data_IF_253512113306
#
_entry.id   IF_253512113306
#
_cell.length_a   1.000
_cell.length_b   1.000
_cell.length_c   1.000
_cell.angle_alpha   90.00
_cell.angle_beta   90.00
_cell.angle_gamma   90.00
#
_symmetry.space_group_name_H-M   'P 1'
#
loop_
_entity.id
_entity.type
_entity.pdbx_description
1 polymer ?
#
# COMPACT_ATOMS: atom_id res chain seq x y z
N UNK A 1 -29.56 -0.93 0.63
CA UNK A 1 -28.98 -0.43 2.02
C UNK A 1 -27.36 -0.19 0.96
N UNK A 2 -26.94 0.97 0.82
CA UNK A 2 -25.56 1.04 0.44
C UNK A 2 -24.76 1.60 1.43
N UNK A 3 -24.13 0.29 1.57
CA UNK A 3 -22.91 0.28 2.70
C UNK A 3 -21.74 1.36 2.20
N UNK A 4 -21.99 1.70 3.27
CA UNK A 4 -20.47 2.77 3.16
C UNK A 4 -19.65 2.34 3.83
N UNK A 5 -18.44 2.26 3.42
CA UNK A 5 -16.83 1.65 3.69
C UNK A 5 -15.91 2.92 3.99
N UNK A 6 -16.05 3.37 4.66
CA UNK A 6 -15.19 4.89 4.98
C UNK A 6 -14.03 4.45 5.82
N UNK A 7 -12.60 4.78 5.37
CA UNK A 7 -11.77 4.13 6.38
C UNK A 7 -11.40 5.41 7.75
N UNK A 8 -12.81 5.97 8.35
CA UNK A 8 -12.94 6.75 9.38
C UNK A 8 -11.77 8.09 8.80
N UNK A 9 -11.70 9.47 9.89
CA UNK A 9 -11.21 10.83 9.36
C UNK A 9 -9.69 10.52 9.42
N UNK A 10 -9.45 11.46 8.67
CA UNK A 10 -8.07 11.15 8.05
C UNK A 10 -7.16 11.00 9.76
N UNK A 11 -5.88 10.81 9.75
CA UNK A 11 -5.06 11.26 11.19
C UNK A 11 -4.05 11.75 10.43
N UNK A 12 -3.44 13.12 11.38
CA UNK A 12 -2.31 13.61 10.86
C UNK A 12 -1.22 12.89 12.13
N UNK A 13 0.47 12.50 11.44
CA UNK A 13 1.28 11.33 11.67
C UNK A 13 1.98 12.36 12.22
N UNK A 14 1.65 13.70 12.41
CA UNK A 14 2.07 14.50 14.05
C UNK A 14 1.74 13.98 15.62
N UNK A 15 0.41 13.27 15.24
CA UNK A 15 -0.47 12.42 16.24
C UNK A 15 0.46 11.35 17.02
N UNK A 16 0.96 10.50 15.57
CA UNK A 16 1.60 9.38 15.82
C UNK A 16 2.72 9.37 16.42
N UNK A 17 2.76 8.71 18.08
CA UNK A 17 4.06 8.94 18.80
C UNK A 17 4.80 8.23 18.43
N UNK A 18 6.58 8.48 17.89
CA UNK A 18 7.12 7.86 17.75
C UNK A 18 7.23 7.41 16.22
N UNK A 19 7.61 5.93 15.75
CA UNK A 19 7.40 5.64 14.53
C UNK A 19 7.94 6.02 13.59
N UNK A 20 9.51 6.94 13.66
CA UNK A 20 9.95 7.60 12.70
C UNK A 20 9.96 6.53 11.59
N UNK A 21 10.72 5.17 11.59
CA UNK A 21 11.14 4.85 10.14
C UNK A 21 9.46 4.12 9.40
N UNK A 22 8.63 3.52 10.43
CA UNK A 22 7.13 3.69 9.69
C UNK A 22 6.58 4.69 8.81
N UNK A 23 6.50 5.89 9.58
CA UNK A 23 6.11 7.17 9.04
C UNK A 23 6.95 7.21 7.73
N UNK A 24 8.41 7.29 7.59
CA UNK A 24 9.15 7.47 6.29
C UNK A 24 8.45 5.91 5.72
N UNK A 25 8.69 5.43 5.90
CA UNK A 25 8.35 4.08 5.10
C UNK A 25 6.81 3.99 3.96
N UNK A 26 5.74 5.22 5.25
CA UNK A 26 4.27 5.62 4.63
C UNK A 26 4.52 6.71 3.44
N UNK A 27 5.73 7.80 4.14
CA UNK A 27 6.06 8.68 3.01
C UNK A 27 6.58 8.47 1.64
N UNK A 28 7.37 7.07 1.97
CA UNK A 28 7.77 6.90 0.22
C UNK A 28 6.58 5.80 -0.25
N UNK A 29 5.92 4.97 -0.12
CA UNK A 29 4.34 4.52 0.07
C UNK A 29 3.90 5.17 -0.61
N UNK A 30 3.36 6.25 -0.24
CA UNK A 30 2.62 7.70 -1.01
C UNK A 30 3.10 8.21 -2.33
N UNK A 31 4.82 8.57 -2.00
CA UNK A 31 5.29 8.93 -3.09
C UNK A 31 5.73 8.08 -3.90
N UNK A 32 5.80 6.82 -4.30
CA UNK A 32 5.73 5.90 -5.42
C UNK A 32 4.04 5.53 -5.68
N UNK A 33 3.37 5.13 -4.77
CA UNK A 33 1.92 4.33 -5.26
C UNK A 33 2.51 3.01 -4.86
N UNK A 34 3.05 2.89 -3.94
CA UNK A 34 3.55 1.38 -2.80
C UNK A 34 2.47 0.78 -2.13
N UNK A 35 2.71 -0.35 -2.79
CA UNK A 35 1.28 -1.37 -1.75
C UNK A 35 2.27 -1.50 -0.28
N UNK A 36 1.83 -1.99 0.74
CA UNK A 36 1.92 -1.67 2.09
C UNK A 36 1.65 -2.70 2.87
N UNK A 37 2.28 -3.61 3.58
CA UNK A 37 1.85 -4.31 4.56
C UNK A 37 2.49 -3.90 6.20
N UNK A 38 1.91 -3.70 6.76
CA UNK A 38 2.06 -2.78 8.69
C UNK A 38 1.88 -4.41 9.64
N UNK A 39 3.08 -4.87 10.19
CA UNK A 39 3.00 -5.86 10.88
C UNK A 39 3.32 -5.53 12.22
N UNK A 40 2.76 -5.88 12.86
CA UNK A 40 3.13 -5.36 14.64
C UNK A 40 1.76 -6.08 15.65
N UNK A 41 2.06 -5.91 16.76
CA UNK A 41 1.65 -6.54 18.26
C UNK A 41 0.09 -5.52 18.09
N UNK A 42 -0.92 -6.54 18.95
CA UNK A 42 -1.77 -5.40 18.94
C UNK A 42 -1.90 -4.18 19.36
N UNK A 43 -2.73 -3.61 19.43
CA UNK A 43 -2.68 -1.82 19.61
C UNK A 43 -1.07 -1.29 19.59
N UNK A 44 -0.19 -1.41 18.58
CA UNK A 44 0.98 -1.02 18.42
C UNK A 44 0.52 0.29 18.01
N UNK A 45 -0.71 0.49 17.12
CA UNK A 45 -0.90 1.83 16.19
C UNK A 45 -1.39 1.60 14.82
N UNK A 46 -1.12 0.22 14.11
CA UNK A 46 -0.99 0.01 12.74
C UNK A 46 -2.37 0.35 11.94
N UNK A 47 -3.88 0.54 12.53
CA UNK A 47 -4.31 0.95 11.92
C UNK A 47 -4.58 2.38 11.84
N UNK A 48 -4.43 2.97 12.69
CA UNK A 48 -3.77 4.77 13.39
C UNK A 48 -2.54 4.75 11.50
N UNK A 49 -2.11 4.07 11.62
CA UNK A 49 -0.37 4.85 10.87
C UNK A 49 -1.15 4.04 8.93
N UNK A 50 -1.77 3.23 9.10
CA UNK A 50 -2.57 2.97 7.91
C UNK A 50 -3.83 4.13 7.28
N UNK A 51 -4.46 4.33 8.32
CA UNK A 51 -5.49 5.86 8.14
C UNK A 51 -4.28 7.24 7.77
N UNK A 52 -3.36 7.38 8.30
CA UNK A 52 -2.63 8.53 7.99
C UNK A 52 -1.99 8.30 6.54
N UNK A 53 -1.90 7.34 5.89
CA UNK A 53 -1.02 7.95 4.31
C UNK A 53 -2.29 8.57 3.35
N UNK A 54 -3.53 8.56 3.76
CA UNK A 54 -4.58 8.96 3.60
C UNK A 54 -4.26 11.07 2.91
N UNK A 55 -3.52 11.27 4.57
CA UNK A 55 -3.43 12.76 4.19
C UNK A 55 -2.29 12.99 3.47
N UNK A 56 -1.19 11.82 2.98
CA UNK A 56 -0.05 12.41 2.52
C UNK A 56 -0.32 12.05 1.17
N UNK A 57 -1.89 12.05 0.32
CA UNK A 57 -1.74 11.72 -1.25
C UNK A 57 -2.08 13.11 -1.58
N UNK A 58 -1.78 13.43 -3.11
CA UNK A 58 -1.82 14.35 -3.67
C UNK A 58 -3.27 14.04 -3.74
N UNK A 59 -4.26 15.35 -3.94
CA UNK A 59 -5.68 15.58 -4.98
C UNK A 59 -5.47 14.74 -6.20
N UNK A 60 -6.91 14.25 -6.52
CA UNK A 60 -7.18 13.76 -7.69
C UNK A 60 -6.80 14.69 -9.16
N UNK A 61 -5.94 14.47 -9.84
CA UNK A 61 -6.54 15.42 -11.15
C UNK A 61 -7.84 15.06 -12.14
N UNK A 62 -8.00 15.94 -12.61
CA UNK A 62 -9.83 15.89 -13.57
C UNK A 62 -9.76 14.79 -14.24
N UNK A 63 -8.94 14.29 -14.98
CA UNK A 63 -9.27 13.22 -15.28
C UNK A 63 -9.66 11.69 -14.48
N UNK A 64 -8.65 11.40 -13.57
CA UNK A 64 -8.86 10.73 -12.25
C UNK A 64 -10.28 11.20 -11.48
N UNK A 65 -11.14 12.19 -11.30
CA UNK A 65 -12.10 12.78 -10.78
C UNK A 65 -13.16 12.28 -11.64
N UNK A 66 -12.99 12.30 -12.99
CA UNK A 66 -14.14 11.65 -14.14
C UNK A 66 -14.12 10.24 -13.59
N UNK A 67 -13.13 9.69 -13.41
CA UNK A 67 -13.26 8.05 -13.74
C UNK A 67 -13.87 7.35 -12.43
N UNK A 68 -13.43 8.32 -11.27
CA UNK A 68 -13.92 8.20 -9.93
C UNK A 68 -15.35 7.98 -10.03
N UNK A 69 -15.67 9.34 -10.15
CA UNK A 69 -17.17 10.20 -10.22
C UNK A 69 -18.04 8.98 -11.01
N UNK A 70 -17.82 8.34 -12.18
CA UNK A 70 -18.23 7.39 -12.79
C UNK A 70 -18.78 5.83 -11.99
N UNK A 71 -17.37 5.02 -11.29
CA UNK A 71 -17.49 4.34 -10.64
C UNK A 71 -18.26 4.64 -9.41
N UNK A 72 -18.57 5.77 -9.11
CA UNK A 72 -19.97 5.90 -7.47
C UNK A 72 -20.71 6.28 -7.94
N UNK A 73 -21.17 6.64 -9.12
CA UNK A 73 -22.15 6.70 -9.69
C UNK A 73 -22.45 5.25 -9.94
N UNK A 74 -22.13 4.50 -10.54
CA UNK A 74 -22.77 2.73 -10.59
C UNK A 74 -22.95 2.21 -9.53
N UNK A 75 -21.81 2.57 -8.27
CA UNK A 75 -22.54 2.26 -6.97
C UNK A 75 -23.39 2.58 -6.12
N UNK A 76 -23.99 4.30 -6.38
CA UNK A 76 -24.76 4.70 -6.24
C UNK A 76 -24.39 5.70 -4.70
N UNK A 77 -23.58 5.86 -4.86
CA UNK A 77 -22.87 7.00 -3.85
C UNK A 77 -23.36 8.00 -3.96
N UNK A 78 -23.67 8.66 -2.94
CA UNK A 78 -23.72 10.47 -2.74
C UNK A 78 -22.66 10.83 -3.48
N UNK A 79 -22.52 11.90 -3.59
CA UNK A 79 -21.26 12.66 -4.29
C UNK A 79 -21.36 13.40 -3.26
N UNK A 80 -19.90 14.01 -2.76
CA UNK A 80 -19.49 15.13 -2.13
C UNK A 80 -18.89 16.00 -2.74
N UNK A 81 -19.49 17.46 -2.92
CA UNK A 81 -18.55 18.12 -4.18
C UNK A 81 -17.59 18.50 -3.28
N UNK A 82 -17.49 18.66 -2.44
CA UNK A 82 -16.63 19.26 -0.95
C UNK A 82 -15.52 18.17 -1.56
N UNK A 83 -15.46 17.03 -1.30
CA UNK A 83 -14.49 15.55 -1.00
C UNK A 83 -14.27 15.28 -2.80
N UNK A 84 -14.63 15.74 -3.67
CA UNK A 84 -14.32 15.43 -5.13
C UNK A 84 -13.36 15.55 -5.81
N UNK A 85 -12.42 16.16 -5.52
CA UNK A 85 -11.07 15.89 -5.45
C UNK A 85 -10.10 15.25 -4.29
N UNK A 86 -10.75 14.64 -3.85
CA UNK A 86 -9.76 13.88 -2.50
C UNK A 86 -10.14 12.22 -2.96
N UNK A 87 -8.80 11.76 -2.90
CA UNK A 87 -8.78 9.93 -3.30
C UNK A 87 -9.81 9.33 -2.67
N UNK A 88 -9.99 8.28 -2.77
CA UNK A 88 -11.09 7.51 -2.06
C UNK A 88 -10.21 6.46 -1.26
N UNK A 89 -11.17 6.33 0.05
CA UNK A 89 -10.56 5.43 0.89
C UNK A 89 -11.61 4.45 1.39
N UNK A 90 -11.74 3.11 0.70
CA UNK A 90 -11.99 2.39 1.08
C UNK A 90 -11.73 0.95 2.31
N UNK A 91 -12.60 0.76 3.38
CA UNK A 91 -12.57 -0.15 4.57
C UNK A 91 -12.99 -1.25 4.40
N UNK A 92 -13.08 -2.33 3.35
CA UNK A 92 -14.14 -2.95 4.14
C UNK A 92 -13.95 -4.19 5.28
N UNK A 93 -14.82 -4.68 6.17
CA UNK A 93 -14.76 -5.69 7.14
C UNK A 93 -14.11 -6.68 6.83
N UNK A 94 -13.25 -7.59 7.48
CA UNK A 94 -13.19 -8.78 7.35
C UNK A 94 -14.31 -10.00 6.98
N UNK A 95 -15.55 -9.51 7.86
CA UNK A 95 -16.71 -10.33 7.26
C UNK A 95 -17.38 -9.54 6.14
N UNK A 96 -16.87 -8.66 5.30
CA UNK A 96 -17.60 -8.49 3.90
C UNK A 96 -17.60 -9.42 3.22
N UNK A 97 -18.21 -9.58 2.33
CA UNK A 97 -18.90 -10.59 1.41
C UNK A 97 -17.97 -10.65 -0.09
N UNK A 98 -17.98 -11.92 -0.70
CA UNK A 98 -17.22 -11.29 -1.69
C UNK A 98 -18.25 -10.61 -2.82
N UNK A 99 -19.30 -10.67 -3.01
CA UNK A 99 -20.17 -8.99 -3.66
C UNK A 99 -19.51 -8.02 -3.19
N UNK A 100 -19.27 -7.81 -1.71
CA UNK A 100 -18.81 -6.88 -1.24
C UNK A 100 -17.56 -6.16 -1.20
N UNK A 101 -16.62 -7.09 -1.96
CA UNK A 101 -15.31 -7.11 -2.33
C UNK A 101 -15.42 -6.29 -3.15
N UNK A 102 -15.60 -7.35 -4.37
CA UNK A 102 -15.26 -7.87 -5.02
C UNK A 102 -16.79 -6.93 -6.48
N UNK A 103 -17.46 -6.95 -6.22
CA UNK A 103 -18.14 -6.38 -6.86
C UNK A 103 -19.23 -7.57 -7.43
N UNK A 104 -20.74 -7.30 -7.84
CA UNK A 104 -21.54 -8.04 -8.47
C UNK A 104 -23.11 -8.21 -8.08
N UNK A 105 -23.57 -9.05 -8.15
CA UNK A 105 -25.33 -8.97 -7.77
C UNK A 105 -26.18 -9.69 -8.88
N UNK A 106 -27.27 -9.80 -8.05
CA UNK A 106 -28.39 -10.52 -8.82
C UNK A 106 -29.23 -10.16 -10.30
N UNK A 107 -29.21 -8.55 -10.00
CA UNK A 107 -30.08 -7.56 -10.85
C UNK A 107 -28.83 -6.40 -11.11
N UNK A 108 -28.53 -5.62 -10.90
CA UNK A 108 -27.56 -4.78 -11.59
C UNK A 108 -26.11 -4.58 -11.32
N UNK A 109 -25.29 -4.65 -12.31
CA UNK A 109 -23.86 -4.62 -11.40
C UNK A 109 -23.83 -3.50 -10.89
N UNK A 110 -23.15 -3.74 -9.26
CA UNK A 110 -22.82 -3.03 -8.14
C UNK A 110 -20.93 -3.03 -7.98
N UNK A 111 -19.94 -2.06 -8.37
CA UNK A 111 -18.92 -1.50 -7.65
C UNK A 111 -18.45 -2.40 -6.32
N UNK A 112 -17.61 -3.19 -6.05
CA UNK A 112 -17.60 -3.85 -5.04
C UNK A 112 -16.24 -3.01 -4.37
N UNK A 113 -15.29 -3.36 -3.26
CA UNK A 113 -15.02 -1.97 -2.71
C UNK A 113 -13.29 -1.71 -3.56
N UNK A 114 -12.85 -2.92 -4.28
CA UNK A 114 -11.88 -2.78 -4.68
C UNK A 114 -11.76 -1.79 -6.62
N UNK A 115 -13.43 -1.75 -6.82
CA UNK A 115 -13.56 -0.64 -7.78
C UNK A 115 -14.27 0.34 -7.40
N UNK A 116 -14.11 0.84 -6.36
CA UNK A 116 -15.06 1.82 -5.19
C UNK A 116 -13.51 2.71 -4.98
N UNK A 117 -12.13 1.99 -4.47
CA UNK A 117 -11.26 2.10 -4.62
C UNK A 117 -10.19 3.13 -5.54
N UNK A 118 -10.56 3.02 -6.80
CA UNK A 118 -10.08 3.35 -7.97
C UNK A 118 -9.21 4.61 -7.62
N UNK A 119 -8.30 4.72 -8.20
CA UNK A 119 -7.68 6.25 -7.62
C UNK A 119 -7.20 6.50 -6.50
N UNK A 120 -7.39 5.76 -5.61
CA UNK A 120 -6.78 5.32 -4.04
C UNK A 120 -6.86 4.97 -3.20
N UNK A 121 -6.98 4.65 -2.09
CA UNK A 121 -6.72 3.99 -0.98
C UNK A 121 -7.57 2.65 -0.80
N UNK A 122 -7.25 1.59 -1.10
CA UNK A 122 -7.49 -0.10 0.04
C UNK A 122 -7.59 -0.51 0.85
N UNK A 123 -7.92 -0.05 2.42
CA UNK A 123 -7.64 -1.05 3.81
C UNK A 123 -7.92 -1.74 3.97
N UNK A 124 -7.08 -2.78 4.01
CA UNK A 124 -7.72 -4.27 4.39
C UNK A 124 -6.82 -4.18 6.13
N UNK A 125 -7.58 -4.48 6.89
CA UNK A 125 -7.32 -4.14 8.26
C UNK A 125 -7.21 -5.79 8.82
N UNK A 126 -6.44 -6.11 9.55
CA UNK A 126 -6.25 -7.45 9.40
C UNK A 126 -6.26 -8.54 8.66
N UNK A 127 -5.07 -8.52 7.68
CA UNK A 127 -5.34 -9.53 6.18
C UNK A 127 -5.60 -10.54 6.62
N UNK A 128 -4.95 -11.74 7.42
CA UNK A 128 -4.83 -12.79 7.58
C UNK A 128 -6.63 -12.99 8.03
N UNK A 129 -7.64 -12.38 8.15
CA UNK A 129 -9.04 -12.42 8.79
C UNK A 129 -10.06 -12.43 7.36
N UNK A 130 -9.45 -12.06 6.01
CA UNK A 130 -10.11 -12.05 5.07
C UNK A 130 -9.75 -13.75 4.28
N UNK A 131 -9.27 -14.19 4.70
CA UNK A 131 -8.65 -15.60 4.35
C UNK A 131 -8.82 -15.59 2.95
N UNK A 132 -9.61 -17.32 2.71
CA UNK A 132 -9.63 -17.28 1.08
C UNK A 132 -10.34 -16.21 0.02
N UNK A 133 -10.77 -15.26 0.83
CA UNK A 133 -11.70 -13.70 0.12
C UNK A 133 -10.27 -13.55 -0.76
N UNK A 134 -9.24 -13.56 0.06
CA UNK A 134 -8.23 -12.84 -0.83
C UNK A 134 -7.02 -13.11 -1.96
N UNK A 135 -8.02 -14.23 -2.91
CA UNK A 135 -7.35 -15.24 -3.62
C UNK A 135 -7.67 -14.68 -4.97
N UNK A 136 -8.40 -13.52 -5.24
CA UNK A 136 -8.41 -12.81 -6.59
C UNK A 136 -7.67 -11.60 -6.39
N UNK A 137 -7.56 -11.42 -5.60
CA UNK A 137 -6.61 -9.73 -5.19
C UNK A 137 -5.22 -9.85 -6.19
N UNK A 138 -4.45 -10.85 -6.12
CA UNK A 138 -3.33 -10.83 -7.09
C UNK A 138 -3.57 -10.29 -8.65
N UNK A 139 -4.60 -10.65 -8.80
CA UNK A 139 -5.10 -10.60 -10.55
C UNK A 139 -5.42 -9.26 -10.69
N UNK A 140 -6.10 -8.79 -9.52
CA UNK A 140 -6.52 -7.67 -9.95
C UNK A 140 -5.59 -6.20 -9.67
N UNK A 141 -4.30 -6.68 -8.67
CA UNK A 141 -3.44 -5.72 -8.51
C UNK A 141 -2.41 -5.97 -10.08
N UNK A 142 -2.32 -6.59 -10.72
CA UNK A 142 -1.77 -6.91 -11.96
C UNK A 142 -2.37 -6.36 -12.87
N UNK A 143 -3.66 -6.56 -13.20
CA UNK A 143 -4.91 -6.11 -14.04
C UNK A 143 -5.09 -4.48 -14.07
N UNK A 144 -5.06 -4.03 -12.94
CA UNK A 144 -5.60 -3.38 -12.05
C UNK A 144 -7.11 -3.05 -12.48
N UNK A 145 -8.15 -3.80 -12.88
CA UNK A 145 -9.55 -4.11 -12.97
C UNK A 145 -10.11 -5.31 -12.68
N UNK A 146 -11.03 -5.15 -12.37
CA UNK A 146 -11.67 -6.09 -12.01
C UNK A 146 -13.18 -6.18 -12.81
N UNK A 147 -12.66 -8.01 -12.96
CA UNK A 147 -13.81 -8.43 -14.42
C UNK A 147 -14.74 -9.81 -13.76
N UNK A 148 -15.90 -8.80 -13.78
CA UNK A 148 -17.25 -9.41 -13.78
C UNK A 148 -17.78 -10.43 -14.79
N UNK A 149 -17.77 -11.53 -14.08
CA UNK A 149 -19.02 -12.43 -15.16
C UNK A 149 -20.35 -12.51 -14.92
N UNK A 150 -21.14 -12.09 -16.10
CA UNK A 150 -23.01 -12.10 -15.88
C UNK A 150 -23.73 -12.59 -16.63
N UNK A 151 -24.00 -13.28 -16.72
CA UNK A 151 -25.07 -13.56 -18.32
C UNK A 151 -24.42 -14.03 -19.18
N UNK A 152 -22.78 -14.53 -19.48
CA UNK A 152 -22.00 -14.50 -20.48
C UNK A 152 -21.84 -12.93 -21.05
N UNK A 153 -22.00 -12.37 -20.61
CA UNK A 153 -20.95 -11.11 -20.70
C UNK A 153 -20.04 -10.89 -19.51
N UNK A 154 -18.64 -10.46 -19.78
CA UNK A 154 -17.86 -10.00 -19.65
C UNK A 154 -17.83 -8.22 -19.05
N UNK A 155 -18.01 -7.99 -17.82
CA UNK A 155 -17.47 -6.26 -17.78
C UNK A 155 -16.57 -6.32 -17.14
N UNK A 156 -15.58 -5.03 -17.35
CA UNK A 156 -13.85 -4.85 -17.17
C UNK A 156 -14.69 -3.05 -15.56
N UNK A 157 -14.53 -3.56 -14.87
CA UNK A 157 -14.11 -2.14 -13.70
C UNK A 157 -13.06 -1.99 -13.31
N UNK A 158 -12.50 -0.92 -13.83
CA UNK A 158 -11.19 -0.11 -13.40
C UNK A 158 -11.19 -0.17 -11.24
N UNK A 159 -9.97 -0.94 -11.10
CA UNK A 159 -9.56 -1.10 -9.93
C UNK A 159 -8.21 -0.84 -9.32
N UNK A 160 -7.33 0.37 -10.00
CA UNK A 160 -6.27 0.67 -10.15
C UNK A 160 -6.29 1.62 -8.81
N UNK A 161 -5.71 0.85 -6.96
CA UNK A 161 -5.70 1.19 -5.94
C UNK A 161 -4.45 0.77 -5.07
N UNK A 162 -4.05 1.87 -4.55
CA UNK A 162 -2.77 1.41 -3.97
C UNK A 162 -3.41 0.66 -2.31
N UNK A 163 -3.09 -0.37 -2.63
CA UNK A 163 -3.21 -1.17 -0.96
C UNK A 163 -2.34 -1.46 0.08
N UNK A 164 -3.16 -0.72 1.21
CA UNK A 164 -2.46 -0.86 2.71
C UNK A 164 -2.96 -1.84 3.28
N UNK A 165 -2.40 -2.75 4.07
CA UNK A 165 -2.86 -3.67 4.47
C UNK A 165 -2.14 -3.56 6.23
N UNK A 166 -3.06 -4.18 7.20
CA UNK A 166 -2.22 -4.95 8.57
C UNK A 166 -2.62 -6.09 8.69
N UNK A 167 -1.75 -6.64 9.46
CA UNK A 167 -1.54 -7.73 10.19
C UNK A 167 -1.08 -8.11 11.67
N UNK A 168 -1.31 -9.01 12.18
CA UNK A 168 -0.49 -9.21 13.47
C UNK A 168 0.61 -10.52 13.09
N UNK A 169 1.57 -11.37 13.51
CA UNK A 169 2.75 -11.70 13.24
C UNK A 169 2.10 -13.09 13.53
N UNK A 170 1.35 -13.15 14.08
CA UNK A 170 0.72 -14.78 14.53
C UNK A 170 -0.35 -14.29 15.46
N UNK A 171 -1.39 -15.49 15.92
CA UNK A 171 -2.93 -15.26 16.23
C UNK A 171 -2.96 -14.88 17.09
N UNK A 172 -2.04 -14.61 18.38
CA UNK A 172 -1.92 -14.05 19.34
C UNK A 172 -0.91 -12.76 19.50
N UNK A 173 -0.75 -12.23 18.69
CA UNK A 173 0.03 -10.84 18.11
C UNK A 173 1.39 -10.77 18.59
N UNK A 174 1.68 -11.84 18.96
CA UNK A 174 3.27 -11.30 20.06
C UNK A 174 4.40 -12.41 19.80
N UNK A 175 4.18 -12.93 18.42
CA UNK A 175 5.37 -13.89 17.60
C UNK A 175 6.28 -12.67 17.89
N UNK A 176 7.70 -12.70 17.98
CA UNK A 176 8.67 -11.90 18.14
C UNK A 176 8.88 -10.88 18.57
N UNK A 177 7.73 -10.88 20.02
CA UNK A 177 8.09 -9.32 20.64
C UNK A 177 9.19 -9.83 22.01
N UNK A 178 10.17 -9.22 22.34
CA UNK A 178 10.56 -9.15 23.40
C UNK A 178 9.87 -8.62 24.25
N UNK A 179 9.39 -8.25 24.62
CA UNK A 179 8.19 -8.19 26.31
C UNK A 179 7.26 -8.98 26.52
N UNK A 180 6.88 -9.47 25.55
CA UNK A 180 5.36 -10.65 25.61
C UNK A 180 5.57 -12.02 25.37
N UNK A 181 5.51 -13.24 25.75
CA UNK A 181 5.91 -14.32 25.35
C UNK A 181 4.83 -14.86 24.11
N UNK A 182 5.20 -15.20 23.22
CA UNK A 182 3.84 -16.01 22.11
C UNK A 182 3.63 -17.11 22.48
N UNK A 183 1.98 -17.28 22.80
CA UNK A 183 1.52 -18.76 23.07
C UNK A 183 1.36 -19.27 21.99
N UNK A 184 1.31 -18.72 21.04
CA UNK A 184 1.00 -19.98 19.56
C UNK A 184 2.91 -20.89 19.13
N UNK A 185 1.96 -22.02 19.19
CA UNK A 185 2.77 -23.51 18.57
C UNK A 185 3.81 -22.79 17.24
N UNK A 186 5.06 -22.98 16.80
CA UNK A 186 5.28 -22.78 15.43
C UNK A 186 4.38 -23.11 14.62
N UNK A 187 3.64 -24.19 14.51
CA UNK A 187 2.79 -24.92 13.51
C UNK A 187 1.75 -23.64 13.34
N UNK A 188 1.05 -23.23 14.34
CA UNK A 188 -0.17 -22.31 14.46
C UNK A 188 0.07 -20.93 13.89
N UNK A 189 1.48 -20.21 14.40
CA UNK A 189 2.10 -19.28 13.54
C UNK A 189 2.25 -19.46 12.13
N UNK A 190 3.11 -20.34 11.34
CA UNK A 190 2.65 -21.11 10.05
C UNK A 190 1.77 -20.58 8.99
N UNK A 191 0.91 -21.53 10.23
CA UNK A 191 -0.96 -21.42 9.12
C UNK A 191 -1.94 -20.38 9.33
N UNK A 192 -1.29 -19.35 10.20
CA UNK A 192 -1.66 -18.32 10.23
C UNK A 192 -1.06 -16.86 9.15
N UNK A 193 0.14 -17.16 9.17
CA UNK A 193 1.03 -16.68 7.74
C UNK A 193 0.51 -17.02 6.94
N UNK A 194 0.39 -18.10 6.56
CA UNK A 194 -0.15 -18.72 5.22
C UNK A 194 -1.32 -18.38 4.83
N UNK A 195 -2.35 -17.93 5.51
CA UNK A 195 -3.83 -16.67 5.47
C UNK A 195 -3.20 -16.13 4.18
N UNK A 196 -2.58 -15.20 3.70
CA UNK A 196 -2.01 -14.67 3.30
C UNK A 196 -1.46 -15.18 2.06
N UNK A 197 -2.27 -15.10 0.74
CA UNK A 197 -1.52 -16.04 -0.46
C UNK A 197 -0.02 -15.28 -0.97
N UNK A 198 0.81 -16.31 -0.70
CA UNK A 198 2.24 -15.70 -1.34
C UNK A 198 2.28 -14.78 -2.44
N UNK A 199 1.63 -15.09 -3.37
CA UNK A 199 0.87 -14.03 -4.48
C UNK A 199 0.65 -13.27 -4.34
N UNK A 200 -0.06 -12.45 -3.23
CA UNK A 200 0.21 -11.30 -3.00
C UNK A 200 0.50 -10.58 -1.85
N UNK A 201 1.66 -11.60 -1.42
CA UNK A 201 2.83 -10.99 -0.12
C UNK A 201 3.63 -10.27 -1.40
N UNK A 202 4.12 -11.29 -2.66
CA UNK A 202 4.87 -10.80 -3.38
C UNK A 202 4.98 -9.92 -4.55
N UNK A 203 3.08 -9.32 -4.29
CA UNK A 203 3.09 -7.83 -4.73
C UNK A 203 2.97 -6.27 -3.77
N UNK A 204 3.27 -6.75 -2.49
CA UNK A 204 3.17 -6.04 -1.98
C UNK A 204 4.81 -5.25 -1.64
N UNK A 205 5.36 -3.82 -1.76
CA UNK A 205 6.59 -3.52 -2.01
C UNK A 205 6.80 -3.19 -0.67
N UNK A 206 6.40 -2.63 -0.22
CA UNK A 206 6.57 -2.27 1.67
C UNK A 206 6.28 -3.11 2.75
N UNK A 207 7.21 -3.79 3.36
CA UNK A 207 6.86 -4.21 4.70
C UNK A 207 7.57 -3.46 5.69
N UNK A 208 6.49 -3.30 6.61
CA UNK A 208 7.00 -2.49 7.80
C UNK A 208 6.61 -3.20 9.03
N UNK A 209 7.84 -3.33 10.22
CA UNK A 209 7.17 -3.70 11.23
C UNK A 209 7.03 -2.89 12.43
N UNK A 210 5.71 -2.42 13.28
CA UNK A 210 5.16 -1.66 13.70
C UNK A 210 5.53 -2.00 15.21
N UNK A 211 6.42 -1.74 16.15
CA UNK A 211 6.85 -1.93 17.06
C UNK A 211 5.81 -1.53 18.19
N UNK A 212 5.68 -1.75 19.56
CA UNK A 212 5.10 -0.81 20.37
C UNK A 212 5.38 0.32 20.76
N UNK A 213 4.69 1.38 21.13
CA UNK A 213 5.51 2.73 22.13
C UNK A 213 5.81 2.63 22.82
N UNK A 214 7.11 2.88 23.67
CA UNK A 214 6.91 2.83 25.23
C UNK A 214 6.38 3.85 26.05
N UNK A 215 5.92 3.65 27.15
CA UNK A 215 5.57 5.06 27.84
C UNK A 215 6.50 6.18 27.94
N UNK A 216 7.53 6.35 28.37
CA UNK A 216 7.94 8.00 27.86
C UNK A 216 7.96 8.64 26.48
N UNK A 217 7.57 7.41 25.28
CA UNK A 217 7.47 8.88 24.13
C UNK A 217 6.12 8.47 23.93
N UNK A 218 4.91 8.08 24.48
CA UNK A 218 3.45 8.43 24.73
C UNK A 218 3.19 9.50 25.45
N UNK A 219 4.13 9.34 26.77
CA UNK A 219 3.89 10.74 27.46
C UNK A 219 4.53 12.41 27.15
N UNK A 220 5.44 11.78 26.10
CA UNK A 220 6.50 13.19 25.38
C UNK A 220 5.63 14.08 24.43
N UNK A 221 5.35 15.32 25.58
CA UNK A 221 4.65 16.53 24.63
C UNK A 221 5.74 16.67 22.94
N UNK A 222 7.01 15.94 22.68
CA UNK A 222 7.09 16.02 21.19
C UNK A 222 6.49 15.38 20.49
N UNK A 223 5.70 16.56 19.53
CA UNK A 223 4.66 16.07 18.08
C UNK A 223 5.95 15.63 17.23
N UNK A 224 4.66 14.91 16.02
CA UNK A 224 5.63 14.33 15.14
C UNK A 224 5.84 15.65 13.77
N UNK A 225 6.70 15.29 12.91
CA UNK A 225 6.15 16.03 11.48
C UNK A 225 4.82 16.23 11.07
N UNK A 226 4.40 17.22 10.90
CA UNK A 226 3.02 17.45 10.29
C UNK A 226 2.53 16.38 8.85
N UNK A 227 1.56 15.93 8.81
CA UNK A 227 0.95 15.34 7.55
C UNK A 227 1.79 16.15 6.24
N UNK A 228 1.51 17.61 6.52
CA UNK A 228 1.01 18.77 5.60
C UNK A 228 2.39 19.16 4.91
N UNK A 229 3.13 18.97 5.57
CA UNK A 229 5.13 18.71 5.20
C UNK A 229 5.37 17.47 4.21
N UNK A 230 5.33 16.38 5.00
CA UNK A 230 4.80 15.12 4.05
C UNK A 230 4.41 15.42 2.81
N UNK A 231 3.01 15.50 2.90
CA UNK A 231 2.38 15.71 1.96
C UNK A 231 2.93 16.20 0.77
N UNK A 232 3.96 17.58 1.07
CA UNK A 232 4.27 18.77 0.07
C UNK A 232 5.56 18.28 -0.58
N UNK A 233 6.78 17.31 0.45
CA UNK A 233 7.79 16.31 -0.49
C UNK A 233 7.31 14.88 -1.21
N UNK A 234 5.95 14.55 -0.99
CA UNK A 234 5.20 13.66 -1.76
C UNK A 234 4.83 13.97 -3.11
N UNK A 235 3.89 15.26 -3.02
CA UNK A 235 3.72 16.19 -4.32
C UNK A 235 4.39 16.92 -4.55
N UNK A 236 6.00 16.81 -4.74
CA UNK A 236 7.29 17.12 -5.29
C UNK A 236 7.85 15.86 -5.94
N UNK A 237 7.79 14.28 -5.23
CA UNK A 237 8.32 13.41 -6.06
C UNK A 237 7.14 13.20 -7.13
N UNK A 238 5.70 13.10 -6.84
CA UNK A 238 4.77 13.39 -8.00
C UNK A 238 4.68 13.52 -8.94
N UNK A 239 5.37 15.26 -8.96
CA UNK A 239 5.40 16.29 -10.22
C UNK A 239 6.68 15.51 -11.03
N UNK A 240 7.70 15.33 -10.23
CA UNK A 240 9.07 14.49 -11.36
C UNK A 240 8.68 13.40 -11.89
N UNK A 241 7.55 12.32 -11.37
CA UNK A 241 7.36 11.01 -11.48
C UNK A 241 5.98 11.42 -13.32
N UNK A 242 5.47 12.77 -13.00
CA UNK A 242 4.22 13.14 -14.01
C UNK A 242 4.77 13.55 -15.30
N UNK A 243 6.09 14.33 -14.93
CA UNK A 243 6.89 14.54 -15.89
C UNK A 243 7.50 13.89 -16.51
N UNK A 244 8.36 12.13 -16.20
CA UNK A 244 9.69 11.79 -16.63
C UNK A 244 8.07 10.54 -17.09
N UNK A 245 6.89 10.48 -16.80
CA UNK A 245 5.77 9.54 -17.43
C UNK A 245 5.03 10.04 -18.53
N UNK A 246 4.91 11.54 -19.11
CA UNK A 246 4.10 12.08 -19.69
C UNK A 246 3.85 11.39 -21.12
N UNK A 247 4.82 11.04 -21.50
CA UNK A 247 4.86 10.31 -23.13
C UNK A 247 4.40 8.12 -22.53
N UNK A 248 4.03 8.15 -21.25
CA UNK A 248 4.02 6.69 -21.05
C UNK A 248 2.86 6.54 -20.75
N UNK A 249 1.94 5.81 -21.60
CA UNK A 249 0.34 5.81 -21.30
C UNK A 249 0.19 4.43 -19.81
N UNK A 250 -0.58 5.12 -19.52
CA UNK A 250 -1.39 4.53 -18.05
C UNK A 250 -0.32 4.04 -16.99
N UNK A 251 0.94 4.69 -16.97
CA UNK A 251 2.04 4.68 -15.72
C UNK A 251 1.31 6.34 -15.01
N UNK A 252 1.85 6.18 -13.97
CA UNK A 252 1.66 7.39 -12.88
C UNK A 252 2.35 7.62 -12.01
N UNK A 253 3.06 6.28 -11.70
CA UNK A 253 3.71 6.13 -10.35
C UNK A 253 4.59 5.52 -10.83
N UNK A 254 5.73 5.25 -9.96
CA UNK A 254 6.98 4.56 -10.03
C UNK A 254 6.43 3.07 -9.66
N UNK A 255 5.78 2.56 -8.57
CA UNK A 255 5.52 0.94 -8.02
C UNK A 255 4.57 0.92 -9.49
N UNK A 256 4.13 1.46 -10.86
CA UNK A 256 3.89 0.95 -11.64
C UNK A 256 4.62 0.43 -13.30
N UNK A 257 6.25 0.64 -12.53
CA UNK A 257 6.94 0.70 -13.68
C UNK A 257 6.98 -0.93 -14.43
N UNK A 258 6.83 -0.94 -15.50
CA UNK A 258 7.14 -2.10 -16.01
C UNK A 258 9.09 -2.43 -16.60
N UNK A 259 9.07 -3.75 -16.90
CA UNK A 259 9.92 -4.03 -17.30
C UNK A 259 10.92 -3.16 -18.12
N UNK A 260 10.75 -2.68 -19.02
CA UNK A 260 11.57 -1.79 -19.86
C UNK A 260 11.15 -0.25 -19.25
N UNK A 261 10.55 0.10 -18.44
CA UNK A 261 10.71 1.27 -17.60
C UNK A 261 11.59 1.19 -16.91
N UNK A 262 11.64 0.07 -16.12
CA UNK A 262 12.75 -0.04 -15.01
C UNK A 262 14.39 0.06 -15.66
N UNK A 263 14.36 -0.48 -16.58
CA UNK A 263 15.43 -0.30 -17.41
C UNK A 263 15.75 1.10 -17.97
N UNK A 264 15.22 1.61 -18.47
CA UNK A 264 14.87 3.23 -18.96
C UNK A 264 15.05 4.30 -17.57
N UNK A 265 14.64 4.09 -16.12
CA UNK A 265 14.52 5.12 -15.58
C UNK A 265 14.87 4.94 -14.13
N UNK A 266 15.94 3.38 -13.73
CA UNK A 266 16.41 2.86 -12.98
C UNK A 266 17.61 2.67 -12.91
N UNK A 267 18.19 2.81 -14.07
CA UNK A 267 19.57 2.64 -14.11
C UNK A 267 20.51 2.63 -12.55
N UNK A 268 21.54 1.88 -12.32
CA UNK A 268 22.73 2.01 -11.36
C UNK A 268 24.51 2.25 -11.73
N UNK A 269 24.70 3.10 -11.31
CA UNK A 269 25.92 3.17 -11.30
C UNK A 269 26.90 2.24 -11.03
N UNK A 270 28.30 1.87 -10.83
CA UNK A 270 29.35 0.95 -10.57
C UNK A 270 28.81 0.32 -9.10
N UNK A 271 28.76 1.15 -7.95
CA UNK A 271 28.32 1.33 -6.65
C UNK A 271 27.46 0.41 -6.13
N UNK A 272 26.17 1.42 -7.19
CA UNK A 272 24.76 0.73 -6.99
C UNK A 272 24.67 -0.91 -7.72
N UNK A 273 25.48 -1.05 -8.50
CA UNK A 273 25.82 -2.19 -9.05
C UNK A 273 26.07 -2.96 -8.13
N UNK A 274 27.36 -2.49 -7.76
CA UNK A 274 27.90 -3.70 -6.55
C UNK A 274 27.20 -4.05 -5.40
N UNK A 275 26.46 -2.88 -5.24
CA UNK A 275 25.48 -3.34 -3.99
C UNK A 275 24.75 -4.04 -4.11
N UNK A 276 23.84 -3.80 -4.87
CA UNK A 276 22.81 -5.36 -5.46
C UNK A 276 23.15 -6.12 -5.83
N UNK A 277 24.40 -6.77 -5.93
CA UNK A 277 24.53 -7.74 -6.51
C UNK A 277 25.00 -8.86 -5.11
N UNK A 278 26.05 -7.93 -4.32
CA UNK A 278 26.03 -8.50 -3.06
C UNK A 278 24.55 -8.56 -2.25
N UNK A 279 23.47 -7.63 -2.39
CA UNK A 279 22.11 -8.25 -1.71
C UNK A 279 21.64 -9.23 -2.32
N UNK A 280 21.71 -9.34 -3.49
CA UNK A 280 21.31 -10.25 -4.52
C UNK A 280 21.62 -11.97 -3.72
N UNK A 281 22.77 -11.99 -3.60
CA UNK A 281 23.35 -12.79 -2.88
C UNK A 281 23.15 -13.49 -1.82
N UNK A 282 23.38 -12.40 -0.68
CA UNK A 282 23.39 -12.35 0.87
C UNK A 282 21.73 -12.70 1.19
N UNK A 283 20.89 -12.07 0.37
CA UNK A 283 19.25 -12.00 1.09
C UNK A 283 18.98 -13.34 -0.32
N UNK A 284 19.05 -13.67 -1.00
CA UNK A 284 18.16 -14.79 -1.84
C UNK A 284 17.69 -14.14 -2.69
N UNK A 285 17.78 -12.70 -3.06
CA UNK A 285 16.63 -11.95 -3.67
C UNK A 285 16.14 -12.58 -5.24
N UNK A 286 14.69 -12.62 -5.20
CA UNK A 286 14.38 -13.40 -6.61
C UNK A 286 14.42 -11.74 -7.51
N UNK A 287 13.83 -12.21 -8.82
CA UNK A 287 13.70 -11.48 -9.67
C UNK A 287 12.30 -10.29 -9.67
N UNK A 288 11.44 -11.05 -9.22
CA UNK A 288 10.45 -9.76 -8.64
C UNK A 288 10.91 -8.87 -7.18
N UNK A 289 11.77 -9.39 -6.47
CA UNK A 289 11.98 -8.45 -5.24
C UNK A 289 13.44 -7.62 -6.13
N UNK A 290 14.16 -8.00 -6.46
CA UNK A 290 15.36 -7.25 -7.59
C UNK A 290 14.52 -5.76 -8.00
N UNK A 291 13.31 -6.26 -8.79
CA UNK A 291 12.81 -5.39 -9.54
C UNK A 291 12.06 -4.26 -8.64
N UNK A 292 11.25 -4.82 -7.59
CA UNK A 292 10.80 -3.74 -6.44
C UNK A 292 11.86 -2.89 -6.08
N UNK A 293 12.92 -3.45 -5.46
CA UNK A 293 13.65 -2.26 -4.98
C UNK A 293 14.09 -1.86 -5.70
N UNK A 294 14.51 -1.80 -7.10
CA UNK A 294 14.68 -0.91 -7.94
C UNK A 294 13.77 0.48 -8.67
N UNK A 295 12.33 0.10 -8.28
CA UNK A 295 11.02 1.42 -8.09
C UNK A 295 11.09 1.32 -6.73
N UNK A 296 11.15 0.79 -5.90
CA UNK A 296 11.50 1.66 -3.95
C UNK A 296 12.71 2.63 -4.10
N UNK A 297 13.76 2.55 -4.87
CA UNK A 297 14.84 3.06 -5.03
C UNK A 297 15.09 4.39 -5.70
N UNK A 298 14.23 4.25 -7.16
CA UNK A 298 13.87 5.55 -7.59
C UNK A 298 12.73 6.70 -7.21
N UNK A 299 11.92 5.79 -6.20
CA UNK A 299 10.96 6.70 -5.19
C UNK A 299 12.03 7.45 -4.00
N UNK A 300 12.58 6.73 -3.49
CA UNK A 300 13.62 7.63 -2.65
C UNK A 300 14.05 8.51 -2.99
N UNK A 301 15.16 8.17 -4.42
CA UNK A 301 15.44 9.15 -5.28
C UNK A 301 14.95 10.47 -5.61
N UNK A 302 13.24 10.16 -6.27
CA UNK A 302 12.32 11.20 -6.28
C UNK A 302 12.49 11.97 -4.96
N UNK A 303 11.71 11.60 -3.95
CA UNK A 303 11.92 12.39 -2.94
C UNK A 303 12.94 13.00 -2.27
N UNK A 304 14.46 12.36 -3.01
CA UNK A 304 15.47 13.45 -2.51
C UNK A 304 15.98 14.26 -3.23
N UNK A 305 14.84 14.62 -4.90
CA UNK A 305 15.16 15.66 -5.62
C UNK A 305 16.44 15.30 -6.80
N UNK A 306 16.76 14.01 -6.89
CA UNK A 306 18.03 13.71 -8.17
C UNK A 306 17.70 12.80 -8.72
N UNK A 307 18.01 12.54 -9.84
CA UNK A 307 17.68 11.88 -11.30
C UNK A 307 18.48 10.44 -10.96
N UNK A 308 19.62 10.44 -10.08
CA UNK A 308 20.26 9.05 -9.83
C UNK A 308 20.01 8.36 -8.56
N UNK A 309 19.85 7.43 -9.01
CA UNK A 309 19.79 6.43 -7.92
C UNK A 309 20.76 6.28 -7.19
N UNK A 310 21.39 6.39 -6.13
CA UNK A 310 22.37 6.18 -5.19
C UNK A 310 22.80 5.22 -4.25
N UNK A 311 23.72 4.52 -4.12
CA UNK A 311 23.96 3.53 -3.42
C UNK A 311 23.26 3.69 -1.56
N UNK A 312 22.64 4.94 -1.21
CA UNK A 312 21.95 5.42 -0.04
C UNK A 312 20.68 5.20 -0.32
N UNK A 313 19.51 5.89 -1.67
CA UNK A 313 18.54 4.88 -1.81
C UNK A 313 18.31 3.67 -2.52
N UNK A 314 19.10 2.58 -2.35
CA UNK A 314 19.22 1.45 -2.17
C UNK A 314 19.34 0.43 -1.26
N UNK A 315 20.17 1.30 -0.43
CA UNK A 315 20.12 0.94 1.50
C UNK A 315 18.69 0.46 2.09
N UNK A 316 18.06 2.17 1.79
CA UNK A 316 17.17 2.60 2.13
C UNK A 316 15.94 1.68 1.45
N UNK A 317 16.02 0.79 0.21
CA UNK A 317 14.44 0.18 -0.15
C UNK A 317 15.05 -0.97 0.33
N UNK A 318 16.25 -1.37 0.27
CA UNK A 318 16.08 -3.06 0.99
C UNK A 318 16.05 -3.06 2.46
N UNK A 319 15.24 -1.95 3.16
CA UNK A 319 15.08 -2.12 4.45
C UNK A 319 13.41 -2.74 4.44
N UNK A 320 12.70 -2.03 3.52
CA UNK A 320 11.10 -2.43 2.95
C UNK A 320 11.04 -3.71 2.70
N UNK A 321 11.96 -4.74 2.53
CA UNK A 321 11.75 -6.14 1.66
C UNK A 321 10.95 -6.63 2.80
N UNK A 322 10.41 -7.72 2.32
CA UNK A 322 9.41 -8.79 3.17
C UNK A 322 10.41 -9.39 4.27
N UNK A 323 10.34 -10.13 5.47
CA UNK A 323 11.14 -10.44 6.51
C UNK A 323 10.66 -11.80 6.62
N UNK A 324 11.83 -12.49 6.42
CA UNK A 324 11.09 -14.45 6.53
C UNK A 324 9.84 -14.57 8.17
N UNK A 325 10.30 -13.81 9.04
CA UNK A 325 9.29 -13.69 10.16
C UNK A 325 7.73 -13.23 9.76
N UNK A 326 7.97 -13.10 8.34
CA UNK A 326 6.30 -12.43 7.93
C UNK A 326 5.67 -13.01 6.97
#
# INVERSE_FOLDING_TARGET
>A
MTITMPCGEPVDLQQVKGQEHVKRGLEVAAAGGHHVLLVGAPAAGKTLLARALRGLLPPLSETEVEAVAAIHALARLKEDEAARSQRPCVAPSPDASRAMLYGGGAGRLRPGAVSRAHRGLLLLDDLPAFGPKLGSLPAILDDRAMRVERAGVTQVLPAAFQLVATARPCPCGWYGDVEHACACTPARVRRYQHRIPAALRERIDIHLEVPRVNYERLTSGRLGEPSAIVAERVAAARRRQATRFAETPHVTTNAELGLDAIRAHCALDGAGHSLMKAAVRQLDLSAGAYHRILRLARTIADLAGVDQIGPAHLAESLQYRARPTL
#
